data_IF_932738723295
#
_entry.id   IF_932738723295
#
_cell.length_a   1.000
_cell.length_b   1.000
_cell.length_c   1.000
_cell.angle_alpha   90.00
_cell.angle_beta   90.00
_cell.angle_gamma   90.00
#
_symmetry.space_group_name_H-M   'P 1'
#
loop_
_entity.id
_entity.type
_entity.pdbx_description
1 polymer ?
#
# COMPACT_ATOMS: atom_id res chain seq x y z
N UNK A 1 -13.83 -19.69 19.89
CA UNK A 1 -13.99 -18.96 19.88
C UNK A 1 -12.09 -18.14 19.68
N UNK A 2 -11.89 -18.02 18.46
CA UNK A 2 -10.26 -17.30 18.56
C UNK A 2 -10.35 -15.78 19.25
N UNK A 3 -9.96 -15.07 20.55
CA UNK A 3 -10.08 -13.71 21.02
C UNK A 3 -9.82 -13.07 19.69
N UNK A 4 -10.77 -11.78 19.71
CA UNK A 4 -10.81 -10.68 18.66
C UNK A 4 -9.70 -10.05 18.61
N UNK A 5 -8.61 -9.70 17.80
CA UNK A 5 -7.54 -8.78 17.92
C UNK A 5 -7.81 -7.62 18.37
N UNK A 6 -6.40 -7.25 19.39
CA UNK A 6 -6.96 -5.88 19.63
C UNK A 6 -5.65 -5.36 19.84
N UNK A 7 -5.45 -4.08 19.68
CA UNK A 7 -4.54 -3.26 19.73
C UNK A 7 -5.01 -1.53 20.99
N UNK A 8 -4.19 -1.92 21.78
CA UNK A 8 -4.49 -0.50 22.36
C UNK A 8 -3.27 0.75 22.07
N UNK A 9 -3.93 1.61 22.37
CA UNK A 9 -2.92 3.31 21.83
C UNK A 9 -3.78 4.10 23.08
N UNK A 10 -3.23 4.13 23.96
CA UNK A 10 -3.68 5.31 25.21
C UNK A 10 -5.17 4.52 25.71
N UNK A 11 -5.97 5.62 25.57
CA UNK A 11 -7.30 5.35 26.25
C UNK A 11 -8.11 4.82 24.46
N UNK A 12 -7.69 4.06 23.72
CA UNK A 12 -8.29 3.89 22.51
C UNK A 12 -7.86 2.39 22.35
N UNK A 13 -9.24 1.43 22.56
CA UNK A 13 -8.72 0.01 22.10
C UNK A 13 -8.58 0.11 20.60
N UNK A 14 -8.29 -0.68 19.69
CA UNK A 14 -8.69 -1.42 18.16
C UNK A 14 -9.04 -2.41 18.08
N UNK A 15 -9.82 -2.57 17.36
CA UNK A 15 -10.80 -3.78 17.38
C UNK A 15 -10.82 -3.50 15.15
N UNK A 16 -11.07 -5.15 14.27
CA UNK A 16 -10.83 -5.11 13.13
C UNK A 16 -11.90 -4.55 12.83
N UNK A 17 -13.29 -4.01 13.48
CA UNK A 17 -13.99 -3.22 12.60
C UNK A 17 -14.67 -1.60 13.69
N UNK A 18 -13.69 -1.19 14.88
CA UNK A 18 -14.88 -0.47 15.69
C UNK A 18 -13.51 0.54 16.41
N UNK A 19 -13.22 1.34 16.96
CA UNK A 19 -12.45 1.36 18.12
C UNK A 19 -13.23 1.53 19.48
N UNK A 20 -13.42 1.33 20.68
CA UNK A 20 -14.01 1.52 21.99
C UNK A 20 -12.73 2.62 22.78
N UNK A 21 -13.12 3.61 23.59
CA UNK A 21 -12.91 4.86 24.45
C UNK A 21 -13.04 4.46 25.79
N UNK A 22 -11.78 4.55 26.65
CA UNK A 22 -12.17 5.11 27.79
C UNK A 22 -12.62 5.78 28.30
N UNK A 23 -13.40 6.10 28.83
CA UNK A 23 -13.97 7.56 29.24
C UNK A 23 -14.15 8.52 28.68
N UNK A 24 -13.79 9.69 28.87
CA UNK A 24 -13.66 10.94 27.84
C UNK A 24 -11.98 11.70 28.15
N UNK A 25 -11.77 10.84 26.69
CA UNK A 25 -9.98 11.14 26.49
C UNK A 25 -9.77 12.68 26.43
N UNK A 26 -8.81 13.42 26.58
CA UNK A 26 -8.61 14.57 26.11
C UNK A 26 -7.91 14.77 24.65
N UNK A 27 -8.14 15.88 24.10
CA UNK A 27 -8.30 16.02 22.71
C UNK A 27 -6.86 15.97 22.45
N UNK A 28 -5.59 16.16 23.07
CA UNK A 28 -4.42 15.46 22.97
C UNK A 28 -3.96 13.91 22.64
N UNK A 29 -5.03 13.23 23.21
CA UNK A 29 -4.62 11.96 23.02
C UNK A 29 -5.35 11.53 21.96
N UNK A 30 -5.67 12.46 20.90
CA UNK A 30 -6.32 11.52 19.53
C UNK A 30 -5.57 11.51 18.29
N UNK A 31 -4.43 12.51 18.58
CA UNK A 31 -3.62 12.86 17.57
C UNK A 31 -2.76 11.47 16.56
N UNK A 32 -2.02 10.78 17.78
CA UNK A 32 -1.07 9.52 17.89
C UNK A 32 -2.14 7.97 17.55
N UNK A 33 -3.45 8.12 18.04
CA UNK A 33 -4.39 6.81 17.20
C UNK A 33 -4.77 7.31 15.92
N UNK A 34 -5.15 8.09 15.64
CA UNK A 34 -5.48 8.49 14.29
C UNK A 34 -4.45 8.84 13.14
N UNK A 35 -3.55 8.83 13.65
CA UNK A 35 -2.20 8.57 12.89
C UNK A 35 -1.98 7.44 12.34
N UNK A 36 -2.00 6.85 13.45
CA UNK A 36 -1.89 5.63 13.50
C UNK A 36 -2.68 4.86 12.46
N UNK A 37 -4.27 4.76 12.70
CA UNK A 37 -5.37 4.32 11.71
C UNK A 37 -4.95 4.54 10.22
N UNK A 38 -4.62 6.05 9.79
CA UNK A 38 -4.08 6.09 8.57
C UNK A 38 -3.08 5.70 8.08
N UNK A 39 -2.32 5.38 8.90
CA UNK A 39 -0.73 4.59 8.49
C UNK A 39 -1.28 3.27 7.76
N UNK A 40 -1.72 2.69 9.28
CA UNK A 40 -2.02 1.50 8.89
C UNK A 40 -3.00 0.86 7.84
N UNK A 41 -4.18 1.97 7.13
CA UNK A 41 -5.14 1.43 5.98
C UNK A 41 -4.00 1.93 4.83
N UNK A 42 -3.35 3.05 4.90
CA UNK A 42 -2.10 3.55 3.97
C UNK A 42 -0.66 2.26 3.42
N UNK A 43 -0.64 1.70 4.74
CA UNK A 43 0.50 0.66 4.63
C UNK A 43 0.41 -0.30 4.58
N UNK A 44 -0.60 -1.18 4.42
CA UNK A 44 -0.94 -2.41 4.58
C UNK A 44 -0.75 -3.33 3.64
N UNK A 45 -1.18 -2.50 2.38
CA UNK A 45 -0.84 -3.26 1.09
C UNK A 45 0.40 -3.57 0.71
N UNK A 46 1.26 -2.52 1.23
CA UNK A 46 2.59 -2.57 1.25
C UNK A 46 3.12 -3.50 1.98
N UNK A 47 2.89 -3.90 3.29
CA UNK A 47 3.25 -4.64 4.42
C UNK A 47 3.00 -6.38 3.60
N UNK A 48 1.29 -6.32 3.36
CA UNK A 48 1.53 -7.61 3.12
C UNK A 48 2.16 -8.17 1.45
N UNK A 49 2.44 -7.17 0.72
CA UNK A 49 3.03 -7.31 -0.50
C UNK A 49 4.48 -7.61 -0.28
N UNK A 50 5.23 -6.87 0.86
CA UNK A 50 6.46 -7.37 1.16
C UNK A 50 6.68 -8.31 1.85
N UNK A 51 5.57 -8.72 2.85
CA UNK A 51 5.53 -10.00 3.40
C UNK A 51 5.25 -11.29 2.53
N UNK A 52 4.81 -11.12 1.74
CA UNK A 52 4.73 -11.99 0.46
C UNK A 52 5.97 -12.19 0.09
N UNK A 53 6.28 -11.32 -0.73
CA UNK A 53 7.52 -11.58 -1.67
C UNK A 53 8.98 -11.61 -0.89
N UNK A 54 9.03 -11.11 0.46
CA UNK A 54 10.48 -11.72 1.16
C UNK A 54 9.94 -13.35 1.38
N UNK A 55 8.88 -13.46 2.12
CA UNK A 55 8.48 -14.97 2.69
C UNK A 55 8.34 -15.70 0.89
N UNK A 56 8.18 -15.95 -0.05
CA UNK A 56 8.76 -16.09 -1.33
C UNK A 56 9.63 -16.54 -1.76
N UNK A 57 10.88 -15.12 -1.17
CA UNK A 57 12.08 -15.73 -1.69
C UNK A 57 13.07 -16.68 -0.61
N UNK A 58 12.33 -16.47 0.65
CA UNK A 58 12.94 -17.15 1.48
C UNK A 58 12.84 -18.91 1.68
N UNK A 59 11.53 -19.04 1.77
CA UNK A 59 10.80 -20.10 2.08
C UNK A 59 9.94 -20.84 0.57
N UNK A 60 10.11 -20.81 -0.48
CA UNK A 60 9.45 -20.66 -1.70
C UNK A 60 8.02 -20.97 -1.77
N UNK A 61 7.98 -21.76 -2.37
CA UNK A 61 6.09 -22.13 -2.26
C UNK A 61 5.31 -22.33 -1.25
N UNK A 62 6.67 -22.87 -0.27
CA UNK A 62 5.44 -23.01 0.93
C UNK A 62 5.04 -22.16 2.22
N UNK A 63 5.70 -20.91 1.75
CA UNK A 63 5.00 -19.69 2.33
C UNK A 63 3.51 -19.38 2.37
N UNK A 64 3.18 -20.08 1.16
CA UNK A 64 1.63 -19.85 0.85
C UNK A 64 0.55 -20.66 2.18
N UNK A 65 1.36 -21.62 2.66
CA UNK A 65 0.67 -22.03 3.62
C UNK A 65 0.45 -20.67 5.06
N UNK A 66 1.30 -19.81 4.81
CA UNK A 66 1.04 -18.74 5.78
C UNK A 66 -0.24 -17.95 5.88
N UNK A 67 -0.59 -17.22 4.98
CA UNK A 67 -1.53 -16.74 4.30
C UNK A 67 -3.12 -17.84 3.45
N UNK A 68 -2.44 -18.73 3.24
CA UNK A 68 -3.60 -19.24 2.81
C UNK A 68 -4.86 -19.48 3.09
N UNK A 69 -5.38 -19.18 4.73
CA UNK A 69 -5.92 -18.93 5.42
C UNK A 69 -7.22 -18.00 5.32
N UNK A 70 -6.31 -17.01 5.14
CA UNK A 70 -6.61 -15.58 5.39
C UNK A 70 -6.46 -14.25 3.98
N UNK A 71 -5.79 -15.09 3.32
CA UNK A 71 -5.87 -13.83 1.83
C UNK A 71 -6.14 -14.92 0.76
N UNK A 72 -7.02 -14.57 -0.34
CA UNK A 72 -7.22 -15.04 -1.52
C UNK A 72 -5.86 -14.67 -2.48
N UNK A 73 -5.86 -15.58 -3.44
CA UNK A 73 -4.62 -15.90 -4.51
C UNK A 73 -4.94 -14.92 -5.54
N UNK A 74 -6.12 -13.74 -5.29
CA UNK A 74 -6.15 -12.66 -6.05
C UNK A 74 -5.68 -11.68 -5.19
N UNK A 75 -5.80 -11.12 -4.17
CA UNK A 75 -5.77 -10.21 -3.03
C UNK A 75 -3.81 -10.19 -3.01
N UNK A 76 -3.70 -11.37 -2.79
CA UNK A 76 -1.87 -12.19 -2.65
C UNK A 76 -1.29 -11.35 -4.54
N UNK A 77 -1.61 -12.14 -5.09
CA UNK A 77 -1.42 -11.71 -6.38
C UNK A 77 -0.95 -9.72 -6.52
N UNK A 78 -2.21 -9.43 -6.20
CA UNK A 78 -2.36 -8.01 -6.68
C UNK A 78 -1.35 -7.31 -5.69
N UNK A 79 -1.42 -7.43 -4.49
CA UNK A 79 -0.60 -6.72 -3.53
C UNK A 79 1.01 -7.08 -3.44
N UNK A 80 1.49 -8.23 -3.85
CA UNK A 80 2.72 -9.01 -4.26
C UNK A 80 3.91 -8.53 -5.47
N UNK A 81 2.47 -8.50 -6.57
CA UNK A 81 3.44 -8.08 -7.82
C UNK A 81 3.26 -6.04 -7.45
N UNK A 82 2.54 -5.86 -7.13
CA UNK A 82 2.84 -3.89 -7.37
C UNK A 82 4.47 -3.52 -6.25
N UNK A 83 3.98 -4.75 -4.76
CA UNK A 83 5.47 -4.52 -4.46
C UNK A 83 6.91 -4.70 -4.56
N UNK A 84 6.43 -6.14 -5.56
CA UNK A 84 7.95 -6.00 -6.45
C UNK A 84 8.26 -5.43 -7.00
N UNK A 85 7.17 -5.28 -8.24
CA UNK A 85 7.75 -3.74 -9.29
C UNK A 85 7.75 -2.70 -9.08
N UNK A 86 7.85 -1.96 -7.65
CA UNK A 86 7.48 -0.70 -7.40
C UNK A 86 8.77 -0.89 -6.23
N UNK A 87 9.55 -0.42 -6.08
CA UNK A 87 11.14 -1.25 -5.04
C UNK A 87 10.77 0.07 -4.25
N UNK A 88 10.85 0.02 -2.71
CA UNK A 88 10.91 0.71 -1.67
C UNK A 88 11.42 2.16 -1.87
N UNK A 89 12.49 2.40 -2.49
CA UNK A 89 13.30 3.75 -2.95
C UNK A 89 12.17 4.31 -3.88
N UNK A 90 11.37 3.74 -4.59
CA UNK A 90 10.32 4.46 -5.55
C UNK A 90 9.03 5.18 -5.08
N UNK A 91 8.57 4.57 -3.74
CA UNK A 91 7.01 4.46 -3.14
C UNK A 91 7.67 6.41 -2.25
N UNK A 92 6.69 6.73 -2.75
CA UNK A 92 5.85 7.92 -1.88
C UNK A 92 5.03 7.71 -0.62
N UNK A 93 5.15 7.76 0.49
CA UNK A 93 4.22 7.53 1.28
C UNK A 93 3.24 9.09 1.08
N UNK A 94 3.35 10.16 0.90
CA UNK A 94 1.65 10.64 0.50
C UNK A 94 0.93 10.68 -0.51
N UNK A 95 1.54 9.35 -1.51
CA UNK A 95 0.62 9.08 -2.57
C UNK A 95 -0.12 8.12 -1.50
N UNK A 96 -1.42 7.79 -2.78
CA UNK A 96 -2.02 6.47 -2.68
C UNK A 96 -1.43 5.26 -3.28
N UNK A 97 -1.66 3.81 -2.49
CA UNK A 97 -1.35 2.33 -3.36
C UNK A 97 -1.71 2.40 -4.77
N UNK A 98 -2.73 2.83 -4.92
CA UNK A 98 -3.34 2.75 -6.69
C UNK A 98 -2.73 3.69 -7.49
N UNK A 99 -2.29 4.89 -6.58
CA UNK A 99 -0.84 5.68 -7.69
C UNK A 99 0.25 5.23 -8.25
N UNK A 100 0.65 4.38 -6.98
CA UNK A 100 1.62 3.25 -7.48
C UNK A 100 1.91 2.01 -7.92
N UNK A 101 0.53 1.46 -8.10
CA UNK A 101 -0.22 0.43 -9.13
C UNK A 101 -0.31 1.32 -10.80
N UNK A 102 -0.87 2.15 -10.83
CA UNK A 102 -0.71 2.56 -11.96
C UNK A 102 0.52 3.01 -12.77
N UNK A 103 1.56 2.80 -11.84
CA UNK A 103 3.31 2.80 -13.21
C UNK A 103 3.84 1.92 -12.39
N UNK A 104 3.16 0.89 -11.85
CA UNK A 104 4.21 -0.52 -11.53
C UNK A 104 4.47 -0.94 -13.21
N UNK A 105 4.20 -0.76 -14.05
CA UNK A 105 4.85 -1.30 -15.27
C UNK A 105 5.82 -0.70 -16.14
N UNK A 106 5.66 0.60 -15.56
CA UNK A 106 7.19 1.19 -15.83
C UNK A 106 8.18 0.97 -15.77
N UNK A 107 9.57 1.61 -16.45
CA UNK A 107 10.91 1.17 -15.67
C UNK A 107 10.51 2.13 -14.68
N UNK A 108 11.82 1.34 -13.63
CA UNK A 108 12.08 2.85 -12.50
C UNK A 108 12.55 4.05 -12.28
N UNK A 109 13.18 4.52 -13.99
CA UNK A 109 13.27 5.39 -13.65
C UNK A 109 12.07 6.90 -13.72
N UNK A 110 11.26 5.76 -14.84
CA UNK A 110 9.85 6.54 -14.95
C UNK A 110 9.39 6.61 -13.70
N UNK A 111 8.74 5.17 -12.93
CA UNK A 111 8.35 5.20 -11.98
C UNK A 111 8.40 6.83 -11.28
N UNK A 112 9.82 7.03 -10.48
CA UNK A 112 10.44 7.73 -9.76
C UNK A 112 9.93 9.00 -10.61
N UNK A 113 9.86 9.38 -11.56
CA UNK A 113 9.94 10.66 -12.66
C UNK A 113 8.02 11.33 -11.90
N UNK A 114 7.25 10.32 -12.61
CA UNK A 114 5.56 9.71 -12.47
C UNK A 114 5.39 10.26 -11.41
N UNK A 115 5.78 9.84 -10.48
CA UNK A 115 5.48 9.77 -8.77
C UNK A 115 5.56 10.76 -8.53
N UNK A 116 6.98 11.30 -8.67
CA UNK A 116 7.29 13.05 -8.20
C UNK A 116 6.75 13.66 -8.76
N UNK A 117 6.03 13.90 -10.57
CA UNK A 117 4.85 14.56 -10.62
C UNK A 117 3.99 15.00 -9.90
N UNK A 118 3.03 13.44 -9.58
CA UNK A 118 1.79 13.15 -9.33
C UNK A 118 1.90 14.18 -7.87
N UNK A 119 3.16 14.11 -6.79
CA UNK A 119 2.97 14.65 -5.65
C UNK A 119 3.07 15.81 -6.14
N UNK A 120 3.54 16.37 -6.65
CA UNK A 120 4.14 18.33 -6.90
C UNK A 120 2.64 18.92 -7.72
N UNK A 121 1.98 17.52 -8.65
CA UNK A 121 1.00 18.65 -9.16
C UNK A 121 -0.70 18.19 -8.51
N UNK A 122 -0.87 17.46 -7.63
CA UNK A 122 -1.63 17.01 -6.50
C UNK A 122 -2.41 15.61 -7.56
N UNK A 123 -2.04 15.25 -8.06
CA UNK A 123 -2.55 14.08 -9.14
C UNK A 123 -3.58 13.05 -8.43
N UNK A 124 -4.68 12.67 -8.54
CA UNK A 124 -5.24 11.29 -8.26
C UNK A 124 -4.52 10.17 -8.89
N UNK A 125 -5.16 9.13 -8.47
CA UNK A 125 -4.39 7.84 -9.01
C UNK A 125 -5.03 7.61 -10.61
N UNK A 126 -6.43 8.23 -11.03
CA UNK A 126 -7.06 8.38 -12.04
C UNK A 126 -6.05 9.24 -12.99
N UNK A 127 -5.52 10.32 -12.52
CA UNK A 127 -4.69 11.61 -13.29
C UNK A 127 -3.81 10.66 -13.88
N UNK A 128 -2.84 9.98 -12.67
CA UNK A 128 -1.77 9.54 -12.80
C UNK A 128 -1.92 8.27 -14.12
N UNK A 129 -3.21 7.41 -13.74
CA UNK A 129 -3.06 6.57 -14.62
C UNK A 129 -3.42 6.91 -16.15
N UNK A 130 -4.00 7.89 -16.31
CA UNK A 130 -4.27 8.52 -17.63
C UNK A 130 -2.83 9.15 -17.96
N UNK A 131 -1.82 9.70 -17.47
CA UNK A 131 -0.66 10.61 -17.75
C UNK A 131 0.10 9.03 -17.95
N UNK A 132 0.07 7.62 -17.26
CA UNK A 132 1.12 7.00 -17.24
C UNK A 132 0.93 6.32 -18.76
N UNK A 133 -0.91 6.48 -19.28
CA UNK A 133 -1.25 5.75 -20.44
C UNK A 133 -0.73 6.38 -21.70
N UNK A 134 -0.84 7.56 -21.49
CA UNK A 134 -0.63 8.84 -22.37
C UNK A 134 1.45 8.76 -22.81
N UNK A 135 2.18 8.76 -21.53
CA UNK A 135 3.41 8.06 -22.06
C UNK A 135 3.35 6.97 -22.60
N UNK A 136 3.30 5.87 -22.00
CA UNK A 136 3.34 4.14 -23.13
C UNK A 136 2.70 4.60 -24.10
N UNK A 137 1.69 5.43 -24.69
CA UNK A 137 1.59 5.12 -26.01
C UNK A 137 2.24 6.25 -26.93
N UNK A 138 3.19 6.90 -26.26
CA UNK A 138 4.53 8.10 -27.00
C UNK A 138 5.36 7.00 -27.12
N UNK A 139 5.48 6.06 -26.10
CA UNK A 139 6.98 5.41 -26.44
C UNK A 139 6.74 4.03 -27.19
N UNK A 140 5.84 3.73 -27.80
CA UNK A 140 5.34 2.68 -28.87
C UNK A 140 5.13 3.21 -30.12
N UNK A 141 4.96 4.91 -30.82
CA UNK A 141 5.18 5.61 -31.86
C UNK A 141 6.64 4.88 -32.43
N UNK A 142 6.33 4.58 -33.66
CA UNK A 142 7.88 4.32 -34.16
C UNK A 142 8.79 5.84 -34.27
N UNK A 143 10.04 5.78 -33.94
CA UNK A 143 10.63 6.91 -34.33
C UNK A 143 10.76 7.01 -35.63
N UNK A 144 10.58 8.62 -36.53
CA UNK A 144 10.70 8.82 -38.11
C UNK A 144 12.21 9.02 -38.71
#
# INVERSE_FOLDING_TARGET
>A
MSDEPRIHLGPFEFRPASIRMSGRPALADWKGPLQFAIWCQRASPWWIGDMINSGEDIFGEEFAAVWGETLSTEMVSRYASVARRVPAQNRRPALSWSAHAAVARLAHAEQRRMLALAEKEGWNSDDLNKKVRELVAEQKKPTP
#
